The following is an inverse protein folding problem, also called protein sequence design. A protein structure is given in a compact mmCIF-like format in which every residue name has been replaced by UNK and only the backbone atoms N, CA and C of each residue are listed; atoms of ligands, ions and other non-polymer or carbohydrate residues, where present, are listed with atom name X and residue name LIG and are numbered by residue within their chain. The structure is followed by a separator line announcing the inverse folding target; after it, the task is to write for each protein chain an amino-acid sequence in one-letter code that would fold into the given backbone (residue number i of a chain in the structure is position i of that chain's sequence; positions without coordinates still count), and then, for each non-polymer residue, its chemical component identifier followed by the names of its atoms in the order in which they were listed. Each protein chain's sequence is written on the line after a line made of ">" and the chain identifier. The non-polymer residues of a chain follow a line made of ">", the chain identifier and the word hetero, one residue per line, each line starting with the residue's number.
data_IF_752666789177
#
_entry.id   IF_752666789177
#
_cell.length_a   1.000
_cell.length_b   1.000
_cell.length_c   1.000
_cell.angle_alpha   90.00
_cell.angle_beta   90.00
_cell.angle_gamma   90.00
#
_symmetry.space_group_name_H-M   'P 1'
#
loop_
_entity.id
_entity.type
_entity.pdbx_description
1 polymer ?
#
# COMPACT_ATOMS: atom_id res chain seq x y z
N UNK A 1 3.45 10.20 -3.59
CA UNK A 1 4.64 10.05 -2.94
C UNK A 1 5.17 11.09 -1.76
N UNK A 2 6.04 11.32 -1.22
CA UNK A 2 6.83 12.44 -0.33
C UNK A 2 7.99 12.46 -0.52
N UNK A 3 9.20 13.74 -0.65
CA UNK A 3 10.19 13.17 -0.33
C UNK A 3 10.46 13.96 1.09
N UNK A 4 11.78 13.32 1.69
CA UNK A 4 12.03 14.22 2.66
C UNK A 4 12.43 15.39 3.26
N UNK A 5 12.23 16.87 2.27
CA UNK A 5 12.21 17.72 2.02
C UNK A 5 10.56 18.54 2.32
N UNK A 6 9.63 17.32 2.27
CA UNK A 6 8.70 18.20 2.25
C UNK A 6 7.47 17.96 1.25
N UNK A 7 8.08 17.72 -0.62
CA UNK A 7 7.42 17.85 -1.29
C UNK A 7 6.76 16.75 -1.34
N UNK A 8 5.54 17.40 -1.98
CA UNK A 8 4.23 16.09 -2.34
C UNK A 8 4.09 15.86 -3.65
N UNK A 9 4.48 14.77 -4.22
CA UNK A 9 4.05 14.16 -5.40
C UNK A 9 2.88 13.46 -6.02
N UNK A 10 1.80 13.51 -6.71
CA UNK A 10 0.48 12.64 -7.01
C UNK A 10 0.63 12.38 -9.24
N UNK A 11 0.88 10.97 -9.10
CA UNK A 11 1.14 10.45 -9.85
C UNK A 11 -0.47 10.07 -10.89
N UNK A 12 -0.52 10.73 -11.93
CA UNK A 12 -1.95 10.23 -12.50
C UNK A 12 -1.29 9.11 -13.57
N UNK A 13 -0.91 7.81 -13.05
CA UNK A 13 -0.89 7.04 -13.72
C UNK A 13 -2.54 5.99 -14.68
N UNK A 14 -3.41 6.36 -14.18
CA UNK A 14 -4.42 6.36 -15.26
C UNK A 14 -4.17 6.82 -16.49
N UNK A 15 -4.41 8.41 -16.09
CA UNK A 15 -4.39 9.31 -17.33
C UNK A 15 -2.84 9.15 -18.31
N UNK A 16 -1.75 8.80 -17.48
CA UNK A 16 -0.38 8.73 -17.92
C UNK A 16 0.26 7.80 -17.68
N UNK A 17 0.01 6.28 -17.98
CA UNK A 17 0.46 4.88 -17.56
C UNK A 17 2.32 4.78 -17.73
N UNK A 18 2.53 6.18 -18.77
CA UNK A 18 4.10 5.74 -19.10
C UNK A 18 4.92 6.37 -18.25
N UNK A 19 4.45 7.00 -17.32
CA UNK A 19 5.10 7.32 -16.06
C UNK A 19 5.14 6.25 -14.98
N UNK A 20 4.90 5.37 -15.10
CA UNK A 20 5.12 3.88 -14.24
C UNK A 20 6.51 3.37 -15.12
N UNK A 21 6.39 3.23 -16.59
CA UNK A 21 7.30 2.75 -17.56
C UNK A 21 8.82 3.64 -17.59
N UNK A 22 8.28 4.70 -18.49
CA UNK A 22 9.52 5.53 -19.17
C UNK A 22 9.64 6.41 -18.41
N UNK A 23 8.78 6.85 -17.62
CA UNK A 23 8.81 7.95 -16.11
C UNK A 23 9.59 7.45 -15.25
N UNK A 24 10.37 6.19 -14.99
CA UNK A 24 11.20 5.77 -14.02
C UNK A 24 10.33 5.07 -12.71
N UNK A 25 9.30 5.65 -12.66
CA UNK A 25 8.47 5.29 -11.08
C UNK A 25 9.01 3.57 -10.84
N UNK A 26 8.60 2.58 -11.56
CA UNK A 26 8.60 1.39 -11.59
C UNK A 26 10.06 1.43 -11.28
N UNK A 27 11.10 1.60 -12.37
CA UNK A 27 12.79 1.76 -10.88
C UNK A 27 12.85 2.11 -10.03
N UNK A 28 12.34 3.28 -9.40
CA UNK A 28 12.34 3.84 -8.14
C UNK A 28 11.65 2.44 -6.99
N UNK A 29 10.67 2.28 -7.36
CA UNK A 29 9.82 1.49 -6.78
C UNK A 29 10.57 -0.06 -6.25
N UNK A 30 11.17 -0.05 -7.01
CA UNK A 30 11.82 -1.52 -7.19
C UNK A 30 13.59 -1.39 -6.93
N UNK A 31 13.65 -0.09 -6.87
CA UNK A 31 15.16 -0.05 -6.17
C UNK A 31 15.62 -0.70 -5.06
N UNK A 32 16.82 -1.15 -4.99
CA UNK A 32 17.16 -1.39 -3.50
C UNK A 32 18.07 -0.39 -2.59
N UNK A 33 18.47 0.48 -3.52
CA UNK A 33 19.38 1.64 -2.36
C UNK A 33 18.43 2.34 -2.06
N UNK A 34 17.58 2.50 -2.50
CA UNK A 34 16.02 3.54 -2.17
C UNK A 34 15.21 2.78 -1.23
N UNK A 35 15.05 3.56 0.40
CA UNK A 35 13.98 3.06 1.04
C UNK A 35 12.62 3.28 0.74
N UNK A 36 11.66 2.64 0.81
CA UNK A 36 10.13 3.07 0.18
C UNK A 36 9.76 2.84 1.81
N UNK A 37 9.11 4.28 2.69
CA UNK A 37 8.38 4.08 3.80
C UNK A 37 6.80 4.17 2.73
N UNK A 38 6.23 3.19 3.80
CA UNK A 38 5.01 3.20 3.51
C UNK A 38 4.66 2.61 5.25
N UNK A 39 3.05 2.31 5.10
CA UNK A 39 2.66 1.78 5.95
C UNK A 39 1.43 0.71 5.95
N UNK A 40 1.68 -0.34 6.51
CA UNK A 40 1.17 -1.48 6.53
C UNK A 40 1.11 -1.79 4.36
N UNK A 41 2.22 -1.81 3.90
CA UNK A 41 2.39 -1.98 2.39
C UNK A 41 1.48 -3.18 1.87
N UNK A 42 0.75 -4.00 2.45
CA UNK A 42 0.56 -5.24 1.77
C UNK A 42 -0.20 -5.17 0.77
N UNK A 43 -1.34 -4.76 0.59
CA UNK A 43 -2.21 -4.20 -0.24
C UNK A 43 -1.57 -3.30 -1.18
N UNK A 44 -0.81 -2.25 -1.13
CA UNK A 44 0.07 -1.47 -2.02
C UNK A 44 1.23 -2.65 -2.70
N UNK A 45 1.62 -3.30 -2.48
CA UNK A 45 2.50 -4.61 -3.07
C UNK A 45 1.56 -5.42 -3.67
N UNK A 46 0.53 -5.43 -3.58
CA UNK A 46 -0.60 -6.60 -4.36
C UNK A 46 -0.98 -5.87 -5.80
N UNK A 47 -1.52 -4.48 -5.19
CA UNK A 47 -1.76 -3.66 -6.35
C UNK A 47 -0.73 -2.85 -7.40
N UNK A 48 0.14 -2.89 -6.96
CA UNK A 48 1.69 -2.50 -8.03
C UNK A 48 1.62 -3.85 -8.64
N UNK A 49 2.34 -5.18 -7.73
CA UNK A 49 2.70 -5.98 -8.72
C UNK A 49 0.96 -6.48 -9.61
N UNK A 50 0.05 -6.61 -9.29
CA UNK A 50 -1.08 -7.21 -9.85
C UNK A 50 -0.90 -6.26 -11.50
N UNK A 51 -1.00 -4.63 -10.88
CA UNK A 51 -1.51 -4.03 -12.23
C UNK A 51 -0.26 -3.67 -13.31
N UNK A 52 0.80 -3.53 -12.51
CA UNK A 52 1.96 -3.16 -13.03
C UNK A 52 3.14 -3.76 -13.61
N UNK A 53 3.24 -5.13 -12.33
CA UNK A 53 4.02 -5.97 -12.55
C UNK A 53 5.24 -5.82 -11.37
N UNK A 54 5.12 -4.60 -10.46
CA UNK A 54 6.05 -3.88 -10.04
C UNK A 54 6.30 -5.00 -8.64
N UNK A 55 7.61 -5.21 -8.22
CA UNK A 55 8.07 -5.50 -6.77
C UNK A 55 9.17 -4.47 -6.22
N UNK A 56 7.81 -4.19 -5.14
CA UNK A 56 8.59 -3.14 -4.13
C UNK A 56 9.64 -4.06 -2.83
N UNK A 57 10.97 -3.10 -3.46
CA UNK A 57 11.71 -3.28 -2.77
C UNK A 57 12.35 -2.74 -1.45
N UNK A 58 13.56 -2.82 -0.43
CA UNK A 58 14.18 -2.36 0.28
C UNK A 58 12.41 -0.76 1.23
N UNK A 59 11.35 -1.54 2.09
CA UNK A 59 10.64 -1.18 2.32
C UNK A 59 10.65 -1.05 3.84
N UNK A 60 10.54 0.18 4.40
CA UNK A 60 10.45 0.58 5.78
C UNK A 60 8.79 0.49 6.07
N UNK A 61 8.45 -0.27 6.75
CA UNK A 61 6.70 -0.59 7.52
C UNK A 61 6.15 0.02 8.82
N UNK A 62 5.88 1.03 8.52
CA UNK A 62 6.00 2.09 9.84
C UNK A 62 4.81 1.53 10.82
N UNK A 63 3.92 0.69 10.89
CA UNK A 63 2.83 -0.29 11.28
C UNK A 63 4.06 -1.31 11.47
N UNK A 64 4.66 -1.98 10.86
CA UNK A 64 5.19 -3.01 11.42
C UNK A 64 6.79 -2.96 12.39
N UNK A 65 6.98 -1.42 12.33
CA UNK A 65 8.40 -0.96 12.98
C UNK A 65 7.56 -0.82 14.41
N UNK A 66 6.63 -0.27 14.09
CA UNK A 66 5.58 0.14 16.13
C UNK A 66 5.56 -1.11 16.34
N UNK A 67 4.65 -1.79 15.59
CA UNK A 67 4.59 -3.35 16.09
C UNK A 67 6.02 -3.88 17.19
N UNK A 68 7.24 -3.98 16.52
CA UNK A 68 8.83 -4.72 16.79
C UNK A 68 9.41 -3.65 17.91
N UNK A 69 9.06 -2.00 18.07
CA UNK A 69 9.13 -1.27 18.98
C UNK A 69 7.99 -2.02 20.58
N UNK A 70 6.57 -1.97 20.20
CA UNK A 70 5.85 -2.53 21.37
C UNK A 70 6.51 -3.72 21.61
N UNK A 71 6.65 -4.86 20.88
CA UNK A 71 7.39 -6.06 21.27
C UNK A 71 8.33 -6.18 22.48
N UNK A 72 9.45 -5.34 21.44
CA UNK A 72 10.26 -5.02 22.37
C UNK A 72 10.27 -4.24 23.36
N UNK A 73 9.62 -4.05 24.23
CA UNK A 73 8.77 -3.28 25.42
C UNK A 73 8.48 -4.39 26.08
N UNK A 74 8.10 -5.45 25.80
CA UNK A 74 7.60 -6.72 26.70
C UNK A 74 5.71 -6.46 26.27
N UNK A 75 5.58 -5.77 25.40
CA UNK A 75 4.26 -5.50 25.30
C UNK A 75 3.89 -6.67 24.28
N UNK A 76 2.62 -7.13 23.68
CA UNK A 76 2.14 -7.83 22.64
C UNK A 76 2.12 -6.82 21.01
N UNK A 77 2.27 -7.51 20.34
CA UNK A 77 2.20 -6.66 19.04
C UNK A 77 0.98 -5.97 18.88
N UNK A 78 1.36 -5.10 18.59
CA UNK A 78 -0.05 -4.05 18.34
C UNK A 78 0.13 -3.65 16.71
N UNK A 79 -1.23 -3.52 15.89
CA UNK A 79 -1.66 -2.99 15.04
C UNK A 79 -2.50 -1.35 14.78
N UNK A 80 -1.88 -0.69 14.87
CA UNK A 80 -2.34 0.80 14.48
C UNK A 80 -2.78 1.11 13.27
N UNK A 81 -3.75 2.38 12.74
CA UNK A 81 -3.69 2.65 11.25
C UNK A 81 -2.80 3.99 11.36
N UNK A 82 -2.45 4.54 10.13
CA UNK A 82 -2.20 5.54 10.13
C UNK A 82 -2.43 6.88 10.81
N UNK A 83 -4.02 7.43 10.75
CA UNK A 83 -4.01 8.38 11.61
C UNK A 83 -3.66 7.70 13.30
N UNK A 84 -4.28 7.15 13.69
CA UNK A 84 -4.18 6.63 15.04
C UNK A 84 -2.16 6.60 15.64
N UNK A 85 -1.55 6.32 14.60
CA UNK A 85 0.13 6.16 14.99
C UNK A 85 0.57 7.80 14.51
N UNK A 86 -0.53 8.55 13.43
CA UNK A 86 0.34 10.03 14.10
C UNK A 86 -0.68 10.78 14.95
N UNK A 87 -1.54 10.48 15.42
CA UNK A 87 -1.99 11.10 16.88
C UNK A 87 -0.97 10.92 17.88
N UNK A 88 -0.42 9.31 18.15
CA UNK A 88 0.41 8.97 19.20
C UNK A 88 1.47 9.43 19.04
N UNK A 89 2.05 9.86 17.70
CA UNK A 89 3.08 10.53 17.91
C UNK A 89 3.22 12.33 17.64
N UNK A 90 1.96 12.31 17.70
CA UNK A 90 1.45 14.18 17.60
C UNK A 90 2.44 14.85 16.20
N UNK A 91 1.64 13.92 15.04
CA UNK A 91 1.98 14.68 13.93
C UNK A 91 0.93 14.82 13.31
N UNK A 92 0.84 16.38 12.79
CA UNK A 92 -0.26 16.88 12.16
C UNK A 92 -0.26 16.35 10.70
N UNK A 93 -1.93 15.93 10.56
CA UNK A 93 -2.19 15.38 9.31
C UNK A 93 -3.53 15.90 8.85
N UNK A 94 -3.62 16.34 7.72
CA UNK A 94 -5.29 16.86 7.09
C UNK A 94 -6.21 15.55 7.36
N UNK A 95 -7.36 15.70 7.65
CA UNK A 95 -8.37 15.11 8.33
C UNK A 95 -9.64 15.73 7.28
N UNK A 96 -9.78 14.54 5.99
CA UNK A 96 -11.04 14.95 5.17
C UNK A 96 -12.46 15.20 5.98
N UNK A 97 -12.94 15.60 5.59
CA UNK A 97 -14.61 16.13 6.21
C UNK A 97 -15.32 14.72 6.22
N UNK A 98 -16.28 14.81 7.11
CA UNK A 98 -17.46 13.69 7.01
C UNK A 98 -18.13 12.92 5.84
N UNK A 99 -18.19 14.23 5.16
CA UNK A 99 -19.35 13.63 3.68
C UNK A 99 -17.91 13.06 2.60
N UNK A 100 -16.54 13.74 2.84
CA UNK A 100 -15.68 13.11 2.29
C UNK A 100 -15.13 11.44 2.02
N UNK A 101 -15.07 11.56 3.45
CA UNK A 101 -14.84 10.29 4.63
C UNK A 101 -16.30 9.20 3.81
N UNK A 102 -17.24 9.42 3.62
CA UNK A 102 -18.46 8.55 2.96
C UNK A 102 -18.02 8.31 1.73
N UNK A 103 -17.66 9.24 0.75
CA UNK A 103 -17.68 9.64 -0.51
C UNK A 103 -16.75 8.10 -0.67
N UNK A 104 -15.81 8.25 -0.32
CA UNK A 104 -14.47 7.86 -0.33
C UNK A 104 -14.74 6.04 -0.08
N UNK A 105 -15.61 5.84 0.86
CA UNK A 105 -15.63 4.35 1.42
C UNK A 105 -16.75 4.22 0.48
N UNK A 106 -17.66 4.75 0.11
CA UNK A 106 -19.18 4.05 -0.48
C UNK A 106 -18.86 3.92 -2.01
N UNK A 107 -18.04 4.47 -2.87
CA UNK A 107 -17.83 4.72 -3.97
C UNK A 107 -16.43 4.60 -4.33
N UNK A 108 -16.60 2.79 -4.38
CA UNK A 108 -15.41 2.42 -5.39
C UNK A 108 -14.90 2.65 -6.58
N UNK A 109 -15.52 3.64 -7.14
CA UNK A 109 -14.69 4.32 -8.71
C UNK A 109 -14.42 5.91 -8.17
N UNK A 110 -14.52 6.54 -6.90
CA UNK A 110 -14.22 7.76 -6.79
C UNK A 110 -12.93 8.34 -7.15
N UNK A 111 -11.77 7.77 -6.80
CA UNK A 111 -10.47 7.94 -7.18
C UNK A 111 -10.04 7.72 -9.11
N UNK A 112 -11.73 7.26 -9.70
CA UNK A 112 -11.39 6.94 -10.91
C UNK A 112 -12.22 8.52 -11.73
N UNK A 113 -12.47 9.24 -10.81
CA UNK A 113 -13.34 10.45 -11.15
C UNK A 113 -12.26 11.54 -11.55
N UNK A 114 -12.57 12.65 -12.42
CA UNK A 114 -11.62 13.76 -13.05
C UNK A 114 -12.01 15.45 -13.29
N UNK A 115 -12.23 15.83 -13.16
CA UNK A 115 -10.55 16.09 -12.53
C UNK A 115 -10.71 15.95 -10.96
N UNK A 116 -9.83 15.46 -10.21
CA UNK A 116 -9.46 15.53 -8.58
C UNK A 116 -9.71 16.89 -8.15
N UNK A 117 -10.33 16.51 -7.16
CA UNK A 117 -10.72 17.55 -6.13
C UNK A 117 -9.72 17.83 -5.38
N UNK A 118 -9.61 19.38 -5.14
CA UNK A 118 -8.18 19.59 -3.53
C UNK A 118 -8.55 19.32 -2.41
N UNK A 119 -9.41 18.50 -2.23
CA UNK A 119 -9.72 17.82 -0.82
C UNK A 119 -9.28 16.35 -1.18
N UNK A 120 -9.47 15.67 -1.94
CA UNK A 120 -9.19 14.35 -2.60
C UNK A 120 -7.93 14.67 -2.58
N UNK A 121 -7.27 15.78 -3.07
CA UNK A 121 -5.82 15.54 -3.32
C UNK A 121 -5.02 15.65 -1.94
N UNK A 122 -5.64 16.46 -1.31
CA UNK A 122 -5.22 16.77 0.02
C UNK A 122 -5.45 15.12 1.03
N UNK A 123 -6.49 14.70 0.91
CA UNK A 123 -6.15 12.98 1.58
C UNK A 123 -5.58 11.95 0.88
N UNK A 124 -5.52 12.32 -0.15
CA UNK A 124 -4.34 11.29 -1.08
C UNK A 124 -2.29 11.66 -0.52
N UNK A 125 -2.59 12.90 -0.44
CA UNK A 125 -1.10 13.83 0.68
C UNK A 125 -1.12 13.33 1.89
N UNK A 126 -2.31 13.44 2.52
CA UNK A 126 -2.16 12.59 3.81
C UNK A 126 -2.01 11.62 4.16
N UNK A 127 -1.68 10.67 3.29
CA UNK A 127 -1.82 9.40 3.15
C UNK A 127 -0.32 8.88 3.23
N UNK A 128 0.99 9.83 2.86
CA UNK A 128 2.26 9.91 2.60
C UNK A 128 3.11 10.82 3.09
N UNK A 129 2.55 12.10 3.22
CA UNK A 129 3.13 13.18 4.16
C UNK A 129 3.52 13.18 5.61
N UNK A 130 3.40 11.92 6.08
CA UNK A 130 3.24 11.73 8.19
C UNK A 130 4.50 10.62 7.66
N UNK A 131 5.04 9.97 6.75
CA UNK A 131 5.28 9.13 6.87
C UNK A 131 7.56 9.16 6.59
N UNK A 132 7.43 10.41 5.83
CA UNK A 132 8.79 10.82 6.30
C UNK A 132 8.52 12.60 6.04
N UNK A 133 9.57 13.14 7.04
CA UNK A 133 10.75 12.41 7.14
C UNK A 133 9.94 12.03 9.13
N UNK A 134 8.87 12.98 9.21
CA UNK A 134 8.54 12.39 10.84
C UNK A 134 8.75 11.20 11.52
N UNK A 135 7.55 10.02 10.65
CA UNK A 135 7.24 8.67 11.42
C UNK A 135 8.42 7.89 11.41
N UNK A 136 9.44 8.06 10.16
CA UNK A 136 10.70 7.56 9.81
C UNK A 136 11.40 7.48 10.81
N UNK A 137 11.88 9.06 11.06
CA UNK A 137 12.68 9.48 12.32
C UNK A 137 12.48 8.90 13.61
N UNK A 138 10.87 9.05 13.77
CA UNK A 138 10.66 8.83 15.46
C UNK A 138 10.40 7.15 15.54
N UNK A 139 10.12 6.18 14.33
CA UNK A 139 9.92 5.22 14.87
C UNK A 139 11.23 4.75 14.23
N UNK A 140 11.99 4.76 13.76
CA UNK A 140 13.72 4.50 13.39
C UNK A 140 14.68 4.77 14.43
N UNK A 141 14.73 6.20 15.08
CA UNK A 141 15.33 5.69 16.26
C UNK A 141 14.96 5.19 17.96
N UNK A 142 13.77 4.67 17.96
CA UNK A 142 12.85 3.75 18.75
C UNK A 142 13.22 2.74 18.60
N UNK A 143 13.60 1.81 17.48
CA UNK A 143 13.58 0.83 16.95
C UNK A 143 14.61 -0.45 17.38
N UNK A 144 14.95 -1.28 18.09
CA UNK A 144 15.77 -1.58 19.02
C UNK A 144 16.79 -2.48 17.47
N UNK A 145 18.67 -2.10 17.86
CA UNK A 145 19.34 -2.85 17.07
C UNK A 145 19.52 -3.99 16.44
N UNK A 146 19.12 -5.11 17.47
CA UNK A 146 18.85 -6.32 17.41
C UNK A 146 17.79 -6.71 16.79
N UNK A 147 16.50 -5.85 16.37
CA UNK A 147 15.72 -6.06 16.00
C UNK A 147 16.01 -6.35 14.68
N UNK A 148 16.53 -5.29 14.30
CA UNK A 148 16.29 -4.75 12.65
C UNK A 148 16.39 -6.00 11.60
N UNK A 149 17.09 -6.90 11.59
CA UNK A 149 16.79 -8.09 10.49
C UNK A 149 15.36 -8.11 10.53
N UNK A 150 15.45 -8.83 11.88
CA UNK A 150 13.64 -9.47 11.98
C UNK A 150 12.62 -8.25 11.39
N UNK A 151 12.83 -6.90 11.73
CA UNK A 151 12.05 -5.86 11.29
C UNK A 151 12.07 -6.22 9.90
N UNK A 152 12.99 -5.99 9.05
CA UNK A 152 13.13 -6.33 7.21
C UNK A 152 13.00 -7.26 6.85
N UNK A 153 12.58 -8.66 8.27
CA UNK A 153 12.55 -9.72 7.06
C UNK A 153 10.30 -9.66 7.08
N UNK A 154 9.91 -8.95 8.30
CA UNK A 154 8.68 -9.06 8.49
C UNK A 154 8.13 -7.66 7.35
N UNK A 155 8.92 -6.86 6.83
CA UNK A 155 8.26 -5.81 5.86
C UNK A 155 8.49 -6.85 4.46
N UNK A 156 9.35 -7.50 4.36
CA UNK A 156 9.62 -8.06 2.99
C UNK A 156 8.08 -9.05 3.42
N UNK A 157 7.74 -9.95 4.28
CA UNK A 157 6.80 -10.89 4.52
C UNK A 157 5.55 -10.19 4.27
N UNK A 158 5.19 -9.06 4.56
CA UNK A 158 4.02 -8.19 4.93
C UNK A 158 3.72 -8.36 3.58
N UNK A 159 4.96 -7.43 2.58
CA UNK A 159 4.99 -6.84 1.09
C UNK A 159 4.09 -8.07 0.25
N UNK A 160 4.39 -9.34 0.70
CA UNK A 160 4.27 -10.84 -0.11
C UNK A 160 2.89 -11.06 0.01
N UNK A 161 2.43 -10.60 1.55
CA UNK A 161 1.26 -11.58 1.89
C UNK A 161 -0.14 -11.55 1.29
N UNK A 162 -0.38 -10.76 0.43
CA UNK A 162 -1.35 -10.31 -0.37
C UNK A 162 -0.99 -10.64 -1.99
N UNK A 163 0.36 -11.34 -2.58
CA UNK A 163 0.52 -11.62 -3.78
C UNK A 163 -0.57 -13.24 -3.83
N UNK A 164 -0.72 -12.83 -4.95
CA UNK A 164 -1.70 -14.65 -5.68
C UNK A 164 -0.43 -16.13 -5.38
N UNK A 165 -0.51 -16.55 -4.87
CA UNK A 165 0.79 -17.83 -5.05
C UNK A 165 0.55 -18.46 -6.44
N UNK A 166 1.95 -18.43 -6.82
CA UNK A 166 1.96 -19.01 -8.02
C UNK A 166 1.18 -20.66 -8.35
N UNK A 167 0.71 -21.31 -7.86
CA UNK A 167 0.00 -22.77 -7.25
C UNK A 167 -1.11 -22.67 -7.83
N UNK A 168 -1.98 -21.44 -8.05
CA UNK A 168 -3.45 -21.23 -9.02
C UNK A 168 -2.92 -20.15 -10.33
N UNK A 169 -2.23 -19.97 -10.77
CA UNK A 169 -1.87 -19.57 -11.79
C UNK A 169 -2.44 -19.99 -13.20
N UNK A 170 -3.87 -19.93 -13.20
CA UNK A 170 -4.45 -20.50 -14.15
C UNK A 170 -4.36 -19.83 -15.80
N UNK A 171 -3.72 -20.14 -16.50
CA UNK A 171 -3.55 -19.24 -18.10
C UNK A 171 -4.94 -18.67 -18.37
N UNK A 172 -4.98 -17.21 -18.21
CA UNK A 172 -5.65 -16.47 -18.51
C UNK A 172 -6.06 -17.04 -19.81
N UNK A 173 -7.63 -16.93 -20.74
CA UNK A 173 -7.86 -17.27 -21.67
C UNK A 173 -7.20 -15.24 -22.11
N UNK A 174 -7.02 -15.97 -23.97
CA UNK A 174 -7.11 -14.49 -24.74
C UNK A 174 -8.04 -13.80 -24.72
N UNK A 175 -8.45 -12.84 -23.99
CA UNK A 175 -9.78 -11.95 -23.98
C UNK A 175 -9.06 -11.10 -25.15
N UNK A 176 -9.83 -10.71 -25.90
CA UNK A 176 -9.18 -9.80 -27.47
C UNK A 176 -9.54 -8.25 -26.86
N UNK A 177 -8.89 -8.03 -25.29
CA UNK A 177 -8.59 -6.54 -24.77
C UNK A 177 -7.31 -6.02 -25.18
N UNK A 178 -7.24 -4.92 -25.97
CA UNK A 178 -5.84 -4.26 -25.79
C UNK A 178 -5.07 -4.08 -24.12
N UNK A 179 -3.60 -4.32 -24.00
CA UNK A 179 -2.81 -4.68 -23.23
C UNK A 179 -3.48 -2.83 -22.24
N UNK A 180 -4.21 -1.64 -22.74
CA UNK A 180 -4.72 -0.77 -21.67
C UNK A 180 -5.85 -0.10 -21.41
N UNK A 181 -6.69 -1.63 -21.32
CA UNK A 181 -8.02 -1.38 -20.79
C UNK A 181 -8.14 -2.00 -19.43
N UNK A 182 -7.58 -1.63 -18.49
CA UNK A 182 -7.46 -1.44 -16.85
C UNK A 182 -9.16 -2.16 -16.38
N UNK A 183 -9.31 -3.63 -16.62
CA UNK A 183 -10.82 -3.87 -16.17
C UNK A 183 -10.86 -3.28 -14.53
N UNK A 184 -11.89 -2.38 -14.80
CA UNK A 184 -12.42 -2.01 -13.29
C UNK A 184 -12.51 -3.22 -12.84
N UNK A 185 -12.17 -3.74 -11.53
CA UNK A 185 -12.66 -4.38 -10.63
C UNK A 185 -12.71 -3.73 -9.16
N UNK A 186 -14.22 -4.37 -8.63
CA UNK A 186 -14.47 -3.91 -7.29
C UNK A 186 -13.65 -4.31 -6.28
N UNK A 187 -13.60 -4.23 -5.81
CA UNK A 187 -13.04 -4.86 -4.33
C UNK A 187 -13.95 -6.20 -3.78
N UNK A 188 -15.34 -5.98 -4.29
CA UNK A 188 -16.44 -7.43 -3.97
C UNK A 188 -15.68 -8.37 -5.43
N UNK A 189 -15.77 -7.94 -6.11
CA UNK A 189 -15.60 -8.86 -7.50
C UNK A 189 -14.12 -9.52 -7.45
N UNK A 190 -12.43 -8.84 -6.89
CA UNK A 190 -11.97 -9.46 -6.25
C UNK A 190 -11.53 -10.40 -5.06
N UNK A 191 -12.80 -10.00 -4.33
CA UNK A 191 -13.19 -11.11 -2.66
C UNK A 191 -14.14 -12.39 -3.56
N UNK A 192 -15.12 -11.91 -3.87
CA UNK A 192 -15.40 -13.32 -4.08
C UNK A 192 -15.73 -13.76 -5.13
N UNK A 193 -14.24 -14.18 -6.22
CA UNK A 193 -13.47 -14.26 -6.99
C UNK A 193 -12.21 -15.42 -6.30
N UNK A 194 -11.80 -14.96 -5.09
CA UNK A 194 -11.18 -15.27 -4.75
C UNK A 194 -11.39 -16.44 -3.29
N UNK A 195 -12.62 -16.22 -2.66
CA UNK A 195 -13.34 -16.63 -1.92
C UNK A 195 -13.66 -17.84 -2.54
N UNK A 196 -14.58 -17.73 -3.94
CA UNK A 196 -15.33 -19.20 -4.39
C UNK A 196 -13.92 -20.31 -4.64
N UNK A 197 -12.92 -19.87 -5.01
CA UNK A 197 -11.58 -20.78 -5.24
C UNK A 197 -10.72 -21.51 -4.00
N UNK A 198 -11.39 -20.76 -2.53
CA UNK A 198 -10.85 -21.49 -1.27
C UNK A 198 -11.24 -22.43 -0.62
N UNK A 199 -13.12 -23.17 -1.32
CA UNK A 199 -13.34 -23.93 -0.81
C UNK A 199 -13.58 -25.17 -1.19
N UNK A 200 -12.41 -26.41 -0.68
CA UNK A 200 -12.87 -27.41 -1.76
C UNK A 200 -14.19 -28.24 -1.51
N UNK A 201 -14.72 -28.62 -2.68
CA UNK A 201 -16.05 -29.87 -2.91
C UNK A 201 -16.19 -30.20 -2.19
N UNK A 202 -16.64 -30.71 -1.08
CA UNK A 202 -16.41 -31.83 -0.14
C UNK A 202 -17.69 -32.99 -0.79
N UNK A 203 -16.59 -33.95 -1.42
CA UNK A 203 -17.11 -35.16 -2.23
C UNK A 203 -18.62 -35.60 -1.76
N UNK A 204 -19.27 -35.87 -2.57
CA UNK A 204 -20.73 -36.46 -2.52
C UNK A 204 -20.10 -38.22 -2.05
N UNK A 205 -20.80 -38.66 -0.43
CA UNK A 205 -20.77 -39.87 -0.64
C UNK A 205 -22.70 -39.96 0.23
#
# INVERSE_FOLDING_TARGET
>A
MTTWDGEVYIFDVKINPDLMYDGGLMRLLQSVDLIKVLHDCSVDSANLSGQFGVKLQNIYDTQLAYSVIIEGRGLPPRRLSLPALCDKYKIARYTPSRELQRLLNDDPNVWARRPLTRDMLNTAAADALPLVPALYIDLNSSLPEDKWEWFCHLCEQNSLSLLPCKKYAKRRPKTGLAPHELPVYTLADWQEKNMRESCPEQHKL
#
